data_IF_559863390282
#
_entry.id   IF_559863390282
#
_cell.length_a   1.000
_cell.length_b   1.000
_cell.length_c   1.000
_cell.angle_alpha   90.00
_cell.angle_beta   90.00
_cell.angle_gamma   90.00
#
_symmetry.space_group_name_H-M   'P 1'
#
loop_
_entity.id
_entity.type
_entity.pdbx_description
1 polymer ?
#
# COMPACT_ATOMS: atom_id res chain seq x y z
N UNK A 1 -4.28 -22.32 -12.42
CA UNK A 1 -4.69 -21.07 -13.38
C UNK A 1 -6.47 -21.29 -13.49
N UNK A 2 -6.79 -20.27 -12.67
CA UNK A 2 -8.14 -20.28 -13.31
C UNK A 2 -8.16 -18.81 -12.66
N UNK A 3 -8.99 -17.68 -13.94
CA UNK A 3 -9.48 -16.38 -14.14
C UNK A 3 -10.22 -15.88 -12.73
N UNK A 4 -10.18 -14.96 -12.56
CA UNK A 4 -11.01 -13.98 -11.97
C UNK A 4 -12.46 -14.03 -12.12
N UNK A 5 -12.94 -14.82 -10.43
CA UNK A 5 -14.01 -15.18 -9.84
C UNK A 5 -14.10 -15.43 -8.34
N UNK A 6 -14.57 -14.38 -8.05
CA UNK A 6 -15.82 -15.10 -7.05
C UNK A 6 -14.41 -14.91 -5.35
N UNK A 7 -15.14 -14.19 -3.83
CA UNK A 7 -15.08 -14.17 -3.01
C UNK A 7 -14.12 -12.97 -2.23
N UNK A 8 -14.76 -12.35 -1.58
CA UNK A 8 -13.89 -11.43 -0.36
C UNK A 8 -13.37 -11.93 0.84
N UNK A 9 -12.39 -13.51 0.31
CA UNK A 9 -11.48 -13.85 2.21
C UNK A 9 -10.35 -14.57 1.23
N UNK A 10 -9.97 -14.73 -0.43
CA UNK A 10 -8.95 -15.57 -0.96
C UNK A 10 -8.66 -14.49 -1.81
N UNK A 11 -8.77 -13.18 -2.11
CA UNK A 11 -8.19 -12.36 -2.96
C UNK A 11 -7.72 -11.05 -2.09
N UNK A 12 -6.54 -9.93 -2.97
CA UNK A 12 -6.16 -9.28 -2.30
C UNK A 12 -7.07 -8.15 -2.93
N UNK A 13 -7.09 -7.14 -1.82
CA UNK A 13 -8.13 -5.85 -1.95
C UNK A 13 -7.58 -4.32 -2.84
N UNK A 14 -6.37 -4.29 -2.87
CA UNK A 14 -5.75 -3.61 -3.62
C UNK A 14 -4.22 -4.11 -3.86
N UNK A 15 -3.81 -4.00 -5.73
CA UNK A 15 -2.52 -4.68 -5.65
C UNK A 15 -1.57 -4.10 -5.32
N UNK A 16 -0.14 -4.78 -5.40
CA UNK A 16 0.94 -3.62 -4.79
C UNK A 16 1.23 -2.38 -5.74
N UNK A 17 0.75 -2.48 -6.96
CA UNK A 17 1.15 -1.00 -7.82
C UNK A 17 -0.27 -0.34 -7.06
N UNK A 18 -0.83 -0.44 -7.01
CA UNK A 18 -1.80 0.58 -6.92
C UNK A 18 -1.77 0.87 -4.92
N UNK A 19 -1.16 -0.02 -4.18
CA UNK A 19 -0.53 0.55 -2.97
C UNK A 19 0.69 1.60 -3.03
N UNK A 20 1.43 1.13 -4.13
CA UNK A 20 2.86 2.25 -3.90
C UNK A 20 2.28 3.14 -4.65
N UNK A 21 1.23 3.63 -5.44
CA UNK A 21 1.18 4.73 -6.23
C UNK A 21 -0.09 5.72 -5.11
N UNK A 22 -0.75 4.86 -4.83
CA UNK A 22 -1.61 5.57 -3.57
C UNK A 22 -0.57 6.25 -2.51
N UNK A 23 0.84 5.48 -1.77
CA UNK A 23 1.46 5.74 -0.89
C UNK A 23 2.34 7.48 -1.73
N UNK A 24 2.81 7.12 -3.45
CA UNK A 24 3.21 8.06 -3.53
C UNK A 24 2.64 9.22 -3.70
N UNK A 25 1.21 9.17 -3.88
CA UNK A 25 0.03 10.13 -4.09
C UNK A 25 -0.19 10.91 -2.63
N UNK A 26 -0.28 10.01 -1.28
CA UNK A 26 -0.22 10.35 -0.19
C UNK A 26 1.22 11.54 0.07
N UNK A 27 2.34 11.10 -0.81
CA UNK A 27 3.58 12.06 -0.26
C UNK A 27 3.40 13.34 -0.78
N UNK A 28 2.67 13.26 -2.01
CA UNK A 28 2.52 14.60 -2.51
C UNK A 28 1.73 15.34 -1.69
N UNK A 29 1.17 15.00 -1.31
CA UNK A 29 -0.74 15.44 -0.82
C UNK A 29 -0.43 15.62 0.55
N UNK A 30 0.88 15.98 1.34
CA UNK A 30 1.38 15.76 2.87
C UNK A 30 0.09 16.89 3.95
N UNK A 31 -0.46 16.45 5.00
CA UNK A 31 -1.39 16.83 5.87
C UNK A 31 -0.45 17.95 6.90
N UNK A 32 -0.37 19.19 6.46
CA UNK A 32 0.17 19.70 7.79
C UNK A 32 -0.95 20.46 8.93
N UNK A 33 0.24 20.36 9.85
CA UNK A 33 -0.54 20.51 11.17
C UNK A 33 0.70 21.35 12.68
N UNK A 34 -0.16 21.83 12.84
CA UNK A 34 0.70 22.37 14.01
C UNK A 34 1.15 21.16 15.40
N UNK A 35 0.53 20.68 15.32
CA UNK A 35 0.32 19.38 16.15
C UNK A 35 1.86 18.43 16.01
N UNK A 36 2.48 18.63 15.30
CA UNK A 36 3.76 17.97 15.29
C UNK A 36 5.02 18.20 15.03
N UNK A 37 6.17 17.82 15.57
CA UNK A 37 7.74 18.59 15.49
C UNK A 37 7.94 19.38 14.08
N UNK A 38 7.22 18.20 13.19
CA UNK A 38 7.78 18.44 11.74
C UNK A 38 6.69 19.13 10.89
N UNK A 39 5.58 19.58 11.71
CA UNK A 39 5.17 20.55 10.93
C UNK A 39 4.00 19.70 9.73
N UNK A 40 3.99 17.90 9.80
CA UNK A 40 3.64 17.45 8.99
C UNK A 40 3.53 16.03 9.37
N UNK A 41 2.46 15.71 9.25
CA UNK A 41 1.72 14.22 9.60
C UNK A 41 0.85 13.33 8.96
N UNK A 42 1.12 12.50 8.27
CA UNK A 42 0.64 11.45 6.75
C UNK A 42 -0.22 12.77 5.76
N UNK A 43 -1.71 11.76 5.50
CA UNK A 43 -2.08 12.48 4.14
C UNK A 43 -3.09 12.21 4.64
N UNK A 44 -4.24 13.30 3.76
CA UNK A 44 -5.91 13.19 4.06
C UNK A 44 -6.42 12.50 2.21
N UNK A 45 -5.18 12.46 1.74
CA UNK A 45 -5.64 11.88 0.23
C UNK A 45 -5.80 10.53 0.17
N UNK A 46 -7.13 10.54 -0.05
CA UNK A 46 -8.07 8.60 -0.41
C UNK A 46 -7.72 8.45 -1.92
N UNK A 47 -7.71 6.67 -1.47
CA UNK A 47 -8.01 5.97 -2.90
C UNK A 47 -9.25 5.08 -2.90
N UNK A 48 -10.03 5.45 -4.05
CA UNK A 48 -11.21 4.89 -4.12
C UNK A 48 -11.07 3.73 -5.44
N UNK A 49 -11.44 3.00 -4.82
CA UNK A 49 -11.32 1.57 -6.12
C UNK A 49 -13.35 1.33 -6.55
N UNK A 50 -13.29 1.64 -7.68
CA UNK A 50 -14.51 1.01 -8.00
C UNK A 50 -14.88 -0.57 -8.53
N UNK A 51 -15.29 -1.42 -8.05
CA UNK A 51 -15.40 -2.94 -8.30
C UNK A 51 -16.56 -3.39 -8.48
N UNK A 52 -16.79 -4.74 -9.19
CA UNK A 52 -17.78 -5.57 -8.71
C UNK A 52 -18.30 -6.29 -7.60
N UNK A 53 -19.20 -6.20 -7.06
CA UNK A 53 -19.69 -6.84 -5.85
C UNK A 53 -20.15 -8.46 -6.31
N UNK A 54 -20.32 -9.45 -5.30
CA UNK A 54 -20.77 -10.66 -5.68
C UNK A 54 -22.29 -11.01 -6.17
N UNK A 55 -22.81 -9.67 -6.38
CA UNK A 55 -24.21 -9.57 -6.40
C UNK A 55 -24.32 -8.40 -8.15
N UNK A 56 -23.65 -8.49 -8.26
CA UNK A 56 -22.71 -7.93 -9.91
C UNK A 56 -23.11 -6.04 -9.59
N UNK A 57 -23.24 -5.84 -8.93
CA UNK A 57 -23.38 -4.11 -8.60
C UNK A 57 -21.59 -3.62 -8.53
N UNK A 58 -21.72 -2.15 -9.02
CA UNK A 58 -20.64 -1.60 -8.94
C UNK A 58 -21.12 -1.18 -7.43
N UNK A 59 -19.69 -1.32 -6.64
CA UNK A 59 -19.25 -0.97 -5.66
C UNK A 59 -18.18 -0.36 -5.35
N UNK A 60 -18.12 0.56 -4.33
CA UNK A 60 -16.75 1.56 -4.16
C UNK A 60 -16.37 1.41 -3.48
N UNK A 61 -14.95 1.06 -2.43
CA UNK A 61 -14.15 0.92 -1.83
C UNK A 61 -13.01 1.75 -1.76
N UNK A 62 -13.05 2.70 -0.38
CA UNK A 62 -12.23 3.39 -0.26
C UNK A 62 -10.84 3.00 0.99
N UNK A 63 -9.69 2.87 0.96
CA UNK A 63 -8.66 2.56 0.84
C UNK A 63 -7.50 3.92 1.17
N UNK A 64 -6.41 3.90 1.98
CA UNK A 64 -5.60 4.72 2.57
C UNK A 64 -4.28 4.18 3.11
N UNK A 65 -3.15 3.82 2.26
CA UNK A 65 -2.31 3.46 3.04
C UNK A 65 -1.51 3.90 4.21
N UNK A 66 -0.77 3.06 4.34
CA UNK A 66 -0.06 3.38 6.34
C UNK A 66 1.18 4.63 5.63
N UNK A 67 1.17 5.27 7.16
CA UNK A 67 2.42 6.26 7.21
C UNK A 67 3.68 5.65 6.94
N UNK A 68 4.24 4.70 7.30
CA UNK A 68 4.72 2.93 6.91
C UNK A 68 5.36 2.90 5.94
N UNK A 69 3.93 2.63 4.92
CA UNK A 69 4.22 2.60 3.76
C UNK A 69 4.60 3.72 2.29
N UNK A 70 3.41 4.76 2.68
CA UNK A 70 4.04 6.01 2.17
C UNK A 70 5.27 6.55 2.59
N UNK A 71 6.25 5.98 3.90
CA UNK A 71 7.56 6.39 4.14
C UNK A 71 8.50 5.81 2.98
N UNK A 72 8.14 4.11 3.47
CA UNK A 72 9.36 3.39 2.10
C UNK A 72 8.91 3.24 0.69
N UNK A 73 7.64 3.79 0.32
CA UNK A 73 7.47 4.43 -1.15
C UNK A 73 8.33 5.42 -1.63
N UNK A 74 8.62 6.54 -0.77
CA UNK A 74 9.29 7.62 -0.65
C UNK A 74 10.75 7.14 -0.42
N UNK A 75 11.51 6.41 -0.51
CA UNK A 75 12.72 5.97 0.09
C UNK A 75 12.83 4.86 -0.57
N UNK A 76 12.17 4.58 -1.95
CA UNK A 76 12.04 4.02 -3.31
C UNK A 76 12.61 2.38 -2.67
N UNK A 77 12.15 1.98 -1.51
CA UNK A 77 12.23 0.54 -0.84
C UNK A 77 11.37 -0.51 -1.61
N UNK A 78 10.02 -0.07 -1.83
CA UNK A 78 8.98 -1.20 -2.47
C UNK A 78 9.32 -1.20 -4.22
N UNK A 79 8.95 -2.55 -4.47
CA UNK A 79 8.81 -2.43 -5.43
C UNK A 79 7.43 -3.44 -6.33
N UNK A 80 6.86 -3.34 -6.86
CA UNK A 80 5.74 -4.03 -7.63
C UNK A 80 6.20 -5.51 -7.73
N UNK A 81 5.44 -6.57 -7.20
CA UNK A 81 6.38 -7.72 -7.51
C UNK A 81 5.40 -8.40 -8.63
N UNK A 82 5.31 -9.98 -8.93
CA UNK A 82 4.67 -10.66 -10.21
C UNK A 82 3.49 -10.95 -9.49
N UNK A 83 3.26 -11.37 -7.92
CA UNK A 83 2.08 -11.37 -7.39
C UNK A 83 1.21 -10.05 -6.83
N UNK A 84 0.09 -9.86 -7.50
CA UNK A 84 -0.53 -8.48 -7.04
C UNK A 84 -0.64 -8.45 -5.62
N UNK A 85 -0.70 -9.71 -4.75
CA UNK A 85 -1.03 -9.72 -3.15
C UNK A 85 0.77 -9.15 -2.69
N UNK A 86 1.54 -9.45 -3.11
CA UNK A 86 3.29 -9.15 -2.51
C UNK A 86 3.73 -7.66 -3.09
N UNK A 87 4.31 -7.35 -2.16
CA UNK A 87 5.31 -6.51 -2.72
C UNK A 87 6.76 -6.63 -2.24
N UNK A 88 7.53 -6.65 -3.40
CA UNK A 88 9.20 -7.08 -3.21
C UNK A 88 10.12 -5.69 -2.37
N UNK A 89 10.93 -6.11 -1.67
CA UNK A 89 11.80 -5.36 -1.18
C UNK A 89 12.95 -5.00 -2.16
N UNK A 90 13.26 -3.92 -2.74
CA UNK A 90 14.71 -3.84 -3.78
C UNK A 90 15.72 -4.17 -2.92
N UNK A 91 16.32 -4.95 -3.37
CA UNK A 91 17.90 -6.14 -3.49
C UNK A 91 18.87 -5.26 -3.73
N UNK A 92 18.84 -3.87 -4.29
CA UNK A 92 20.12 -3.21 -4.53
C UNK A 92 19.79 -1.81 -3.77
N UNK A 93 20.94 -1.06 -3.78
CA UNK A 93 21.16 0.12 -3.58
C UNK A 93 20.92 0.96 -4.88
N UNK A 94 19.96 1.88 -5.03
CA UNK A 94 19.63 2.52 -6.51
C UNK A 94 20.92 3.97 -6.10
N UNK A 95 21.36 4.20 -5.35
CA UNK A 95 22.49 5.51 -4.70
C UNK A 95 23.54 4.78 -4.00
N UNK A 96 24.57 5.13 -4.09
CA UNK A 96 25.87 5.35 -2.67
C UNK A 96 25.14 5.64 -1.48
N UNK A 97 23.93 6.43 -1.02
CA UNK A 97 23.01 6.66 0.02
C UNK A 97 22.15 6.27 0.58
N UNK A 98 21.46 5.17 -0.82
CA UNK A 98 20.35 4.31 -0.70
C UNK A 98 20.76 3.05 0.34
N UNK A 99 20.16 3.22 1.28
CA UNK A 99 20.01 2.00 2.14
C UNK A 99 18.65 1.67 2.77
N UNK A 100 18.53 0.20 2.20
CA UNK A 100 17.77 -0.67 2.64
C UNK A 100 17.89 -1.56 3.45
N UNK A 101 16.81 -1.28 4.70
CA UNK A 101 17.01 -2.75 5.73
C UNK A 101 16.25 -4.00 5.81
N UNK A 102 16.39 -4.78 6.66
CA UNK A 102 16.07 -5.61 6.75
C UNK A 102 13.80 -5.48 6.95
N UNK A 103 13.18 -5.74 6.61
CA UNK A 103 11.75 -5.11 6.84
C UNK A 103 10.93 -6.36 7.54
N UNK A 104 9.69 -6.11 8.65
CA UNK A 104 9.45 -7.17 9.34
C UNK A 104 8.10 -6.58 9.17
N UNK A 105 7.11 -7.22 9.24
CA UNK A 105 5.89 -7.33 9.67
C UNK A 105 5.10 -8.72 10.47
N UNK A 106 4.31 -8.23 11.43
CA UNK A 106 3.44 -8.88 12.42
C UNK A 106 2.10 -9.91 11.74
N UNK A 107 2.07 -11.31 11.71
CA UNK A 107 1.41 -11.84 11.44
C UNK A 107 0.92 -12.26 12.57
N UNK A 108 -0.94 -12.08 12.86
CA UNK A 108 -1.81 -12.29 14.02
C UNK A 108 -2.31 -13.96 13.37
N UNK A 109 -1.57 -14.77 13.83
CA UNK A 109 -2.54 -16.11 13.64
C UNK A 109 -3.69 -16.33 14.54
N UNK A 110 -4.70 -16.51 14.43
CA UNK A 110 -6.05 -16.87 15.25
C UNK A 110 -6.19 -18.61 15.14
N UNK A 111 -5.42 -19.43 15.65
CA UNK A 111 -5.87 -20.40 15.85
C UNK A 111 -7.12 -20.60 16.59
N UNK A 112 -8.02 -21.39 15.85
CA UNK A 112 -9.58 -21.24 16.36
C UNK A 112 -9.12 -22.96 16.48
#
# INVERSE_FOLDING_TARGET
MDFCSSLVFESFLLSAAECITAGALQSKYKNHTKYCTNGIIGSKFVTVVASGDKSDHINFSGYQVSNQCTSMVEADILVPADYTELANVGDKPLHVKHYVTDVQFTVILFYV
#
